data_IF_873235687966
#
_entry.id   IF_873235687966
#
_cell.length_a   1.000
_cell.length_b   1.000
_cell.length_c   1.000
_cell.angle_alpha   90.00
_cell.angle_beta   90.00
_cell.angle_gamma   90.00
#
_symmetry.space_group_name_H-M   'P 1'
#
loop_
_entity.id
_entity.type
_entity.pdbx_description
1 polymer ?
#
# COMPACT_ATOMS: atom_id res chain seq x y z
N UNK A 1 0.39 11.51 -12.81
CA UNK A 1 1.19 11.35 -12.08
C UNK A 1 1.15 11.53 -10.64
N UNK A 2 1.14 13.06 -10.54
CA UNK A 2 1.04 13.98 -9.37
C UNK A 2 -0.25 13.96 -8.90
N UNK A 3 -1.22 13.88 -9.34
CA UNK A 3 -2.78 13.25 -8.57
C UNK A 3 -2.52 12.15 -7.76
N UNK A 4 -1.55 11.06 -8.47
CA UNK A 4 -1.36 9.82 -8.20
C UNK A 4 -0.58 10.17 -6.52
N UNK A 5 0.52 10.87 -6.59
CA UNK A 5 1.56 10.82 -5.93
C UNK A 5 0.50 11.64 -4.26
N UNK A 6 -0.30 12.86 -4.96
CA UNK A 6 -1.33 13.63 -3.67
C UNK A 6 -2.57 12.65 -2.90
N UNK A 7 -2.50 11.18 -3.99
CA UNK A 7 -3.42 10.51 -3.09
C UNK A 7 -2.57 8.96 -2.33
N UNK A 8 -1.32 9.00 -2.52
CA UNK A 8 -0.24 8.01 -1.74
C UNK A 8 -0.30 9.02 -0.64
N UNK A 9 0.05 10.20 -1.50
CA UNK A 9 0.46 10.93 0.41
C UNK A 9 -0.27 11.03 1.58
N UNK A 10 -1.71 11.05 0.94
CA UNK A 10 -3.22 11.30 1.78
C UNK A 10 -3.31 9.98 2.47
N UNK A 11 -3.09 8.48 1.77
CA UNK A 11 -3.26 7.85 2.17
C UNK A 11 -2.29 7.12 3.44
N UNK A 12 -0.92 8.06 2.75
CA UNK A 12 0.19 7.44 4.40
C UNK A 12 0.17 8.54 5.03
N UNK A 13 -0.31 9.77 5.35
CA UNK A 13 -0.60 10.59 6.29
C UNK A 13 -2.10 10.25 7.28
N UNK A 14 -3.30 9.97 6.67
CA UNK A 14 -4.35 9.49 7.04
C UNK A 14 -4.22 7.83 8.02
N UNK A 15 -4.08 6.83 7.16
CA UNK A 15 -3.43 5.88 7.52
C UNK A 15 -2.20 5.49 9.06
N UNK A 16 -1.24 6.63 9.17
CA UNK A 16 -0.84 6.85 10.11
C UNK A 16 -1.08 7.37 11.34
N UNK A 17 -2.16 8.75 10.89
CA UNK A 17 -2.97 8.92 11.80
C UNK A 17 -3.90 8.07 12.30
N UNK A 18 -4.60 6.85 11.43
CA UNK A 18 -5.54 5.91 12.54
C UNK A 18 -4.85 5.15 13.34
N UNK A 19 -3.58 4.24 12.70
CA UNK A 19 -2.68 3.82 13.16
C UNK A 19 -1.90 3.95 14.47
N UNK A 20 -1.83 5.29 14.47
CA UNK A 20 -1.22 5.66 16.10
C UNK A 20 -2.30 5.58 17.19
N UNK A 21 -3.72 4.79 17.16
CA UNK A 21 -4.80 4.99 18.52
C UNK A 21 -4.42 3.06 18.64
N UNK A 22 -5.12 2.39 17.55
CA UNK A 22 -5.54 1.11 17.81
C UNK A 22 -5.03 0.36 16.40
N UNK A 23 -3.72 -0.84 16.47
CA UNK A 23 -2.85 -0.25 15.19
C UNK A 23 -3.55 -1.38 14.55
N UNK A 24 -3.82 -2.81 15.02
CA UNK A 24 -4.48 -3.96 14.83
C UNK A 24 -5.88 -3.72 13.98
N UNK A 25 -6.90 -2.93 14.91
CA UNK A 25 -7.71 -2.71 14.45
C UNK A 25 -8.10 -1.80 13.44
N UNK A 26 -7.14 -1.01 12.91
CA UNK A 26 -7.25 0.13 11.84
C UNK A 26 -6.50 -0.38 10.86
N UNK A 27 -5.40 -1.41 10.97
CA UNK A 27 -5.12 -2.58 9.88
C UNK A 27 -6.24 -3.21 9.25
N UNK A 28 -7.05 -4.19 10.00
CA UNK A 28 -7.67 -5.18 9.61
C UNK A 28 -9.10 -3.87 8.46
N UNK A 29 -9.00 -3.09 9.39
CA UNK A 29 -10.03 -1.51 8.49
C UNK A 29 -9.37 -1.48 6.71
N UNK A 30 -8.17 -0.88 6.75
CA UNK A 30 -7.58 -0.40 5.78
C UNK A 30 -7.28 -1.60 5.09
N UNK A 31 -6.99 -2.99 5.36
CA UNK A 31 -7.16 -4.35 4.34
C UNK A 31 -8.47 -4.07 3.95
N UNK A 32 -9.72 -4.06 4.30
CA UNK A 32 -10.71 -4.22 3.81
C UNK A 32 -10.92 -3.27 2.74
N UNK A 33 -10.46 -2.28 3.02
CA UNK A 33 -10.77 -1.42 1.87
C UNK A 33 -10.23 -0.99 0.54
N UNK A 34 -9.04 -1.56 1.20
CA UNK A 34 -7.92 -1.83 0.09
C UNK A 34 -8.39 -3.34 -1.22
N UNK A 35 -8.67 -4.38 -0.30
CA UNK A 35 -9.88 -5.40 -0.81
C UNK A 35 -10.83 -4.53 -1.66
N UNK A 36 -11.91 -3.70 -1.26
CA UNK A 36 -13.09 -3.29 -2.08
C UNK A 36 -12.44 -2.67 -2.96
N UNK A 37 -11.46 -1.64 -2.69
CA UNK A 37 -10.67 -1.09 -4.16
C UNK A 37 -10.13 -2.37 -5.41
N UNK A 38 -9.86 -2.94 -5.01
CA UNK A 38 -9.69 -4.31 -5.85
C UNK A 38 -10.35 -4.94 -6.91
N UNK A 39 -11.14 -5.36 -6.19
CA UNK A 39 -12.61 -5.59 -6.60
C UNK A 39 -13.24 -4.58 -7.71
N UNK A 40 -13.59 -3.16 -6.98
CA UNK A 40 -13.53 -2.10 -7.67
C UNK A 40 -12.46 -2.34 -9.22
N UNK A 41 -11.58 -1.84 -9.15
CA UNK A 41 -10.49 -2.20 -9.94
C UNK A 41 -10.93 -3.42 -11.30
N UNK A 42 -11.07 -4.51 -10.46
CA UNK A 42 -11.44 -5.96 -11.57
C UNK A 42 -12.81 -5.41 -12.54
N UNK A 43 -13.85 -4.84 -11.57
CA UNK A 43 -14.58 -4.84 -12.50
C UNK A 43 -14.93 -3.82 -13.12
N UNK A 44 -14.09 -2.63 -12.51
CA UNK A 44 -14.06 -1.41 -13.85
C UNK A 44 -12.74 -1.83 -15.53
N UNK A 45 -11.87 -2.99 -14.99
CA UNK A 45 -11.45 -3.58 -15.80
C UNK A 45 -12.25 -4.29 -16.97
N UNK A 46 -13.14 -5.09 -16.14
CA UNK A 46 -14.24 -6.04 -17.10
C UNK A 46 -15.43 -5.03 -17.70
N UNK A 47 -15.44 -4.01 -17.33
CA UNK A 47 -16.53 -3.13 -18.11
C UNK A 47 -15.95 -2.20 -19.39
N UNK A 48 -14.68 -2.02 -19.56
CA UNK A 48 -14.15 -1.08 -20.38
C UNK A 48 -13.92 0.32 -20.00
N UNK A 49 -13.97 0.83 -19.09
CA UNK A 49 -14.25 1.99 -18.52
C UNK A 49 -13.14 2.39 -17.92
N UNK A 50 -12.50 3.48 -19.28
CA UNK A 50 -11.05 4.25 -18.29
C UNK A 50 -11.64 5.05 -17.85
N UNK A 51 -12.40 5.87 -17.50
CA UNK A 51 -12.75 6.73 -16.44
C UNK A 51 -12.78 6.00 -14.83
N UNK A 52 -13.59 4.92 -14.91
CA UNK A 52 -13.50 3.89 -13.33
C UNK A 52 -12.40 3.76 -13.00
N UNK A 53 -11.31 3.27 -14.64
CA UNK A 53 -10.22 2.35 -14.02
C UNK A 53 -9.19 3.52 -13.38
N UNK A 54 -9.72 4.59 -14.27
CA UNK A 54 -8.28 5.38 -13.82
C UNK A 54 -9.15 5.90 -12.25
N UNK A 55 -9.94 6.10 -11.68
CA UNK A 55 -10.74 6.46 -10.44
C UNK A 55 -10.20 5.41 -9.69
N UNK A 56 -10.50 3.96 -10.02
CA UNK A 56 -10.32 2.80 -9.27
C UNK A 56 -8.69 2.39 -9.07
N UNK A 57 -7.84 2.82 -10.02
CA UNK A 57 -6.02 2.78 -9.46
C UNK A 57 -5.55 3.91 -8.56
N UNK A 58 -6.31 4.91 -8.54
CA UNK A 58 -6.27 6.51 -7.63
C UNK A 58 -6.61 5.82 -6.28
N UNK A 59 -7.76 5.00 -6.01
CA UNK A 59 -8.22 4.93 -4.79
C UNK A 59 -7.53 3.23 -4.36
N UNK A 60 -6.55 2.45 -4.94
CA UNK A 60 -6.26 1.27 -5.30
C UNK A 60 -4.64 2.37 -4.63
N UNK A 61 -4.62 3.10 -5.29
CA UNK A 61 -2.66 3.92 -4.09
C UNK A 61 -3.27 4.85 -3.20
N UNK A 62 -4.59 5.09 -2.74
CA UNK A 62 -4.55 5.81 -1.79
C UNK A 62 -4.57 4.45 -0.48
N UNK A 63 -5.48 3.36 -0.81
CA UNK A 63 -5.08 2.59 0.09
C UNK A 63 -4.30 1.78 0.48
N UNK A 64 -3.31 1.13 -0.33
CA UNK A 64 -2.29 0.41 -0.29
C UNK A 64 -1.66 1.06 0.22
N UNK A 65 -1.23 2.42 -0.08
CA UNK A 65 -0.21 3.10 0.99
C UNK A 65 -0.49 3.60 2.71
N UNK A 66 -1.98 3.90 2.52
CA UNK A 66 -2.71 3.46 4.00
C UNK A 66 -1.87 2.64 4.56
N UNK A 67 -1.90 1.50 4.42
CA UNK A 67 -1.82 -0.10 5.18
C UNK A 67 -0.28 0.70 5.44
N UNK A 68 0.69 0.69 4.87
CA UNK A 68 2.61 1.33 4.76
C UNK A 68 2.71 1.50 6.68
N UNK A 69 2.51 3.09 7.01
CA UNK A 69 2.17 3.62 8.08
C UNK A 69 2.12 2.70 9.43
N UNK A 70 0.50 1.72 9.08
CA UNK A 70 0.50 1.09 10.16
C UNK A 70 0.90 -0.41 10.34
N UNK A 71 1.21 -0.73 9.01
CA UNK A 71 1.98 -2.15 9.51
C UNK A 71 3.87 -1.71 9.96
N UNK A 72 4.22 -0.54 9.76
CA UNK A 72 5.69 0.00 10.29
C UNK A 72 5.53 0.00 11.58
N UNK A 73 4.37 0.98 12.33
CA UNK A 73 4.64 1.16 13.79
C UNK A 73 4.15 0.06 14.15
N UNK A 74 3.17 -0.89 13.89
CA UNK A 74 3.12 -2.48 14.67
C UNK A 74 3.76 -3.19 14.75
N UNK A 75 5.10 -3.22 13.76
CA UNK A 75 6.32 -3.79 13.98
C UNK A 75 7.05 -3.23 15.10
N UNK A 76 7.37 -1.76 15.06
CA UNK A 76 8.19 -1.34 16.19
C UNK A 76 7.65 -1.49 18.24
N UNK A 77 6.28 -1.71 17.63
CA UNK A 77 5.28 -1.81 19.09
C UNK A 77 5.53 -3.27 19.37
N UNK A 78 5.80 -4.48 18.44
CA UNK A 78 5.98 -5.20 18.69
C UNK A 78 7.26 -5.51 18.73
N UNK A 79 8.44 -4.97 18.61
CA UNK A 79 9.72 -4.78 19.09
C UNK A 79 10.00 -4.37 20.84
N UNK A 80 9.06 -3.06 20.85
CA UNK A 80 9.31 -2.24 22.36
C UNK A 80 8.69 -3.34 23.34
N UNK A 81 7.57 -4.52 22.76
CA UNK A 81 7.24 -5.33 23.80
C UNK A 81 7.53 -6.54 23.84
N UNK A 82 8.54 -7.33 23.03
CA UNK A 82 9.47 -8.63 22.90
C UNK A 82 10.93 -8.35 23.29
N UNK A 83 11.12 -7.30 22.41
CA UNK A 83 13.09 -6.93 22.32
C UNK A 83 13.42 -6.01 22.65
N UNK A 84 12.71 -5.33 23.43
CA UNK A 84 13.00 -3.48 23.97
C UNK A 84 14.08 -3.07 23.52
N UNK A 85 15.22 -3.74 23.41
CA UNK A 85 17.35 -3.30 23.69
C UNK A 85 17.34 -3.38 21.75
N UNK A 86 16.57 -3.68 21.19
CA UNK A 86 16.69 -4.09 19.56
C UNK A 86 15.97 -3.17 18.33
N UNK A 87 15.20 -2.07 19.22
CA UNK A 87 14.11 -1.36 18.91
C UNK A 87 14.61 -1.20 17.27
N UNK A 88 15.84 -0.21 17.43
CA UNK A 88 16.59 0.38 15.95
C UNK A 88 16.80 -0.53 15.33
N UNK A 89 16.95 -1.85 15.90
CA UNK A 89 17.54 -3.02 14.17
C UNK A 89 16.02 -3.02 14.07
N UNK A 90 15.05 -4.23 14.47
CA UNK A 90 13.87 -3.90 14.05
C UNK A 90 12.86 -3.37 13.04
N UNK A 91 13.50 -1.50 13.14
CA UNK A 91 13.10 -0.50 12.53
C UNK A 91 13.93 -0.34 11.48
N UNK A 92 15.06 -0.67 11.06
CA UNK A 92 16.03 -0.89 10.03
C UNK A 92 15.41 -1.82 9.28
N UNK A 93 15.19 -3.35 9.96
CA UNK A 93 15.00 -4.19 8.97
C UNK A 93 13.34 -3.73 8.24
N UNK A 94 13.06 -3.26 8.94
CA UNK A 94 11.29 -2.66 8.28
C UNK A 94 11.58 -1.84 7.47
N UNK A 95 12.56 -1.06 7.43
CA UNK A 95 12.49 0.01 6.31
C UNK A 95 13.22 -1.00 5.17
N UNK A 96 14.46 -1.95 5.38
CA UNK A 96 14.65 -2.81 4.15
C UNK A 96 14.18 -3.71 3.81
N UNK A 97 13.02 -4.50 4.34
CA UNK A 97 11.85 -4.82 3.86
C UNK A 97 11.24 -4.37 2.91
N UNK A 98 10.35 -2.84 3.11
CA UNK A 98 9.83 -2.43 2.32
C UNK A 98 10.27 -1.92 1.08
N UNK A 99 11.56 -1.47 0.88
CA UNK A 99 12.63 -1.83 -0.09
C UNK A 99 12.76 -2.81 -0.89
N UNK A 100 12.89 -3.84 -0.18
CA UNK A 100 13.31 -4.96 -1.20
C UNK A 100 11.79 -5.22 -1.65
N UNK A 101 10.55 -4.85 -1.15
CA UNK A 101 9.20 -5.30 -2.09
C UNK A 101 8.74 -4.11 -2.89
N UNK A 102 9.92 -3.03 -3.06
CA UNK A 102 9.17 -1.72 -3.98
C UNK A 102 9.97 -2.49 -5.10
N UNK A 103 11.45 -2.81 -4.65
CA UNK A 103 12.58 -3.67 -5.75
C UNK A 103 11.70 -4.72 -6.45
N UNK A 104 11.12 -5.95 -5.70
CA UNK A 104 10.80 -7.25 -6.27
C UNK A 104 9.48 -6.54 -7.03
N UNK A 105 8.64 -5.49 -6.85
CA UNK A 105 6.91 -5.51 -7.61
C UNK A 105 7.34 -4.50 -8.61
N UNK A 106 8.18 -3.61 -8.29
CA UNK A 106 8.83 -3.00 -10.05
C UNK A 106 9.07 -3.32 -11.02
N UNK A 107 9.92 -4.45 -10.53
CA UNK A 107 10.85 -5.46 -11.43
C UNK A 107 9.82 -6.52 -11.74
N UNK A 108 9.15 -6.66 -11.01
CA UNK A 108 7.82 -7.96 -11.63
C UNK A 108 6.90 -7.22 -12.87
N UNK A 109 6.51 -5.89 -12.05
CA UNK A 109 5.51 -4.82 -13.12
C UNK A 109 6.65 -4.81 -13.96
N UNK A 110 7.48 -4.31 -14.17
CA UNK A 110 8.42 -3.95 -15.44
C UNK A 110 8.40 -5.11 -16.35
N UNK A 111 8.41 -6.33 -15.76
CA UNK A 111 8.72 -7.81 -16.54
C UNK A 111 7.01 -7.93 -17.56
N UNK A 112 6.05 -7.82 -16.75
CA UNK A 112 4.62 -7.49 -16.88
C UNK A 112 4.35 -6.89 -18.03
N UNK A 113 4.53 -5.19 -17.90
CA UNK A 113 4.90 -4.39 -18.96
C UNK A 113 5.63 -5.03 -20.25
N UNK A 114 6.90 -5.32 -20.55
CA UNK A 114 7.55 -5.55 -21.59
C UNK A 114 6.99 -6.95 -22.38
N UNK A 115 6.15 -7.76 -21.30
CA UNK A 115 5.84 -8.85 -21.93
C UNK A 115 4.49 -9.25 -22.49
N UNK A 116 3.75 -8.28 -21.65
CA UNK A 116 2.08 -8.50 -22.25
C UNK A 116 1.60 -7.70 -22.72
N UNK A 117 2.67 -6.45 -22.89
CA UNK A 117 2.06 -5.08 -23.31
C UNK A 117 1.01 -4.50 -23.10
N UNK A 118 1.48 -2.75 -22.95
CA UNK A 118 -0.40 -2.25 -22.32
C UNK A 118 -1.33 -2.61 -23.48
N UNK A 119 -1.99 -3.61 -24.00
CA UNK A 119 -2.47 -3.54 -25.17
C UNK A 119 -4.03 -3.12 -25.11
N UNK A 120 -3.98 -2.43 -24.07
CA UNK A 120 -5.24 -1.51 -23.94
C UNK A 120 -5.61 0.03 -24.43
N UNK A 121 -4.71 -0.03 -25.32
CA UNK A 121 -4.93 1.35 -25.65
C UNK A 121 -5.24 1.39 -27.16
#
# INVERSE_FOLDING_TARGET
LVVYGVMVAIGNTVGGHWANKKPLDSLVKMFSLLILSLVFLFITVLMDNSLLGLLASLMLGLFAFMNVPGLQLYVVELAEKYVPKDITLASAFNIAAFNIGITVGSMTGGVVTDHLSVTYT
#
